data_IF_761372159791
#
_entry.id   IF_761372159791
#
_cell.length_a   1.000
_cell.length_b   1.000
_cell.length_c   1.000
_cell.angle_alpha   90.00
_cell.angle_beta   90.00
_cell.angle_gamma   90.00
#
_symmetry.space_group_name_H-M   'P 1'
#
loop_
_entity.id
_entity.type
_entity.pdbx_description
1 polymer ?
#
# COMPACT_ATOMS: atom_id res chain seq x y z
N UNK A 1 -43.45 38.20 -31.04
CA UNK A 1 -43.87 37.77 -32.20
C UNK A 1 -42.40 38.00 -33.05
N UNK A 2 -41.85 36.63 -34.24
CA UNK A 2 -41.37 35.82 -34.74
C UNK A 2 -39.86 35.32 -34.39
N UNK A 3 -40.63 34.01 -34.95
CA UNK A 3 -39.73 32.95 -34.96
C UNK A 3 -38.38 32.96 -35.80
N UNK A 4 -37.42 32.95 -35.29
CA UNK A 4 -36.13 32.09 -36.83
C UNK A 4 -35.53 30.54 -36.27
N UNK A 5 -35.92 29.79 -36.47
CA UNK A 5 -35.11 28.09 -37.14
C UNK A 5 -33.84 28.50 -37.64
N UNK A 6 -33.41 27.86 -36.95
CA UNK A 6 -31.97 27.19 -37.47
C UNK A 6 -31.38 26.10 -37.64
N UNK A 7 -32.05 25.09 -38.31
CA UNK A 7 -31.40 23.83 -38.57
C UNK A 7 -29.73 24.01 -39.38
N UNK A 8 -29.19 23.14 -39.04
CA UNK A 8 -28.07 22.59 -39.27
C UNK A 8 -26.69 22.14 -38.95
N UNK A 9 -26.48 20.88 -38.23
CA UNK A 9 -26.34 19.18 -39.35
C UNK A 9 -25.26 18.74 -38.74
N UNK A 10 -25.44 17.48 -38.55
CA UNK A 10 -25.28 16.69 -39.29
C UNK A 10 -23.75 15.88 -39.74
N UNK A 11 -23.72 14.93 -39.70
CA UNK A 11 -22.20 13.77 -39.45
C UNK A 11 -20.86 14.28 -39.69
N UNK A 12 -20.23 13.49 -38.06
CA UNK A 12 -19.00 13.04 -39.09
C UNK A 12 -19.06 11.77 -38.11
N UNK A 13 -19.75 10.97 -38.47
CA UNK A 13 -19.44 9.59 -38.21
C UNK A 13 -18.41 9.51 -39.35
N UNK A 14 -17.03 8.96 -39.55
CA UNK A 14 -16.38 8.27 -39.85
C UNK A 14 -14.71 7.53 -39.95
N UNK A 15 -14.67 6.58 -40.10
CA UNK A 15 -13.33 6.12 -40.36
C UNK A 15 -12.56 6.11 -38.95
N UNK A 16 -12.61 4.73 -38.63
CA UNK A 16 -11.81 3.83 -37.53
C UNK A 16 -11.96 2.58 -37.76
N UNK A 17 -11.61 2.37 -39.19
CA UNK A 17 -11.24 0.82 -39.70
C UNK A 17 -10.13 1.08 -40.87
N UNK A 18 -9.17 0.20 -40.49
CA UNK A 18 -7.79 -0.16 -40.99
C UNK A 18 -6.53 0.49 -40.30
N UNK A 19 -6.14 -0.87 -39.10
CA UNK A 19 -4.89 -1.47 -38.85
C UNK A 19 -5.19 -2.58 -38.50
N UNK A 20 -5.37 -3.59 -38.78
CA UNK A 20 -5.46 -5.01 -38.45
C UNK A 20 -3.80 -5.56 -38.81
N UNK A 21 -2.97 -5.23 -38.49
CA UNK A 21 -1.29 -5.58 -38.61
C UNK A 21 -1.35 -7.23 -38.13
N UNK A 22 -1.39 -7.79 -39.21
CA UNK A 22 -0.87 -9.88 -39.48
C UNK A 22 0.16 -9.53 -38.71
N UNK A 23 -0.35 -10.21 -36.93
CA UNK A 23 1.01 -11.37 -37.03
C UNK A 23 1.44 -12.77 -36.95
N UNK A 24 1.52 -13.27 -37.71
CA UNK A 24 2.43 -14.22 -38.67
C UNK A 24 2.74 -14.84 -37.56
N UNK A 25 2.19 -15.99 -37.40
CA UNK A 25 2.47 -17.17 -36.64
C UNK A 25 3.41 -17.90 -37.32
N UNK A 26 4.68 -18.05 -36.89
CA UNK A 26 5.96 -18.90 -37.26
C UNK A 26 6.40 -19.40 -35.83
N UNK A 27 6.09 -20.72 -36.28
CA UNK A 27 6.41 -22.30 -35.38
C UNK A 27 7.79 -22.32 -35.31
N UNK A 28 8.15 -22.58 -34.17
CA UNK A 28 9.65 -23.42 -33.68
C UNK A 28 9.15 -24.14 -32.62
N UNK A 29 9.54 -25.24 -33.19
CA UNK A 29 9.53 -26.52 -32.47
C UNK A 29 11.03 -26.62 -32.52
N UNK A 30 11.24 -26.87 -31.32
CA UNK A 30 12.89 -27.55 -31.00
C UNK A 30 12.65 -28.75 -29.97
N UNK A 31 12.37 -29.31 -29.44
CA UNK A 31 13.67 -30.51 -29.29
C UNK A 31 13.19 -30.52 -27.86
N UNK A 32 13.07 -31.72 -27.11
CA UNK A 32 12.96 -32.83 -26.07
C UNK A 32 14.68 -33.48 -26.09
N UNK A 33 15.48 -33.13 -25.26
CA UNK A 33 16.48 -33.59 -24.71
C UNK A 33 16.99 -34.00 -23.49
N UNK A 34 16.31 -34.58 -22.41
CA UNK A 34 16.58 -35.39 -21.70
C UNK A 34 18.19 -35.92 -21.24
N UNK A 35 17.72 -35.64 -19.78
CA UNK A 35 18.85 -36.41 -19.15
C UNK A 35 18.36 -36.13 -17.04
N UNK A 36 17.81 -37.79 -16.72
CA UNK A 36 17.40 -38.23 -15.85
C UNK A 36 18.86 -38.24 -14.81
N UNK A 37 18.55 -38.23 -13.67
CA UNK A 37 18.66 -38.45 -12.13
C UNK A 37 19.98 -37.88 -11.43
N UNK A 38 19.39 -37.68 -10.32
CA UNK A 38 19.91 -38.40 -8.82
C UNK A 38 19.44 -38.16 -7.67
N UNK A 39 18.49 -39.28 -7.29
CA UNK A 39 18.18 -39.32 -5.69
C UNK A 39 19.42 -39.60 -4.98
N UNK A 40 19.48 -39.03 -3.77
CA UNK A 40 20.35 -39.01 -2.95
C UNK A 40 19.83 -38.42 -1.84
N UNK A 41 19.41 -38.60 -0.45
CA UNK A 41 19.61 -39.90 0.61
C UNK A 41 18.88 -39.00 1.84
N UNK A 42 18.13 -39.60 2.03
CA UNK A 42 17.48 -39.89 3.44
C UNK A 42 18.66 -39.36 4.81
N UNK A 43 19.04 -38.99 5.44
CA UNK A 43 19.71 -39.56 6.49
C UNK A 43 18.98 -38.72 7.88
N UNK A 44 17.67 -39.84 8.27
CA UNK A 44 17.24 -39.66 9.52
C UNK A 44 18.27 -40.12 10.70
N UNK A 45 18.55 -39.00 11.37
CA UNK A 45 19.82 -39.97 13.04
C UNK A 45 18.72 -39.27 13.83
N UNK A 46 18.06 -40.50 14.65
CA UNK A 46 17.56 -40.33 16.05
C UNK A 46 18.60 -40.87 17.10
N UNK A 47 18.91 -39.70 17.90
CA UNK A 47 19.69 -40.16 19.13
C UNK A 47 18.67 -39.43 20.24
N UNK A 48 18.03 -40.58 20.76
CA UNK A 48 17.53 -41.08 21.91
C UNK A 48 18.88 -40.71 23.08
N UNK A 49 18.23 -40.26 24.21
CA UNK A 49 18.66 -40.92 25.44
C UNK A 49 19.34 -40.27 26.37
N UNK A 50 18.78 -40.20 27.67
CA UNK A 50 19.09 -39.62 28.94
C UNK A 50 19.19 -38.55 29.73
N UNK A 51 17.69 -38.06 30.58
CA UNK A 51 18.21 -37.67 32.12
C UNK A 51 19.13 -38.55 32.98
N UNK A 52 19.60 -37.79 33.92
CA UNK A 52 19.53 -38.06 35.35
C UNK A 52 19.00 -36.85 36.00
N UNK A 53 18.91 -37.37 37.07
CA UNK A 53 18.85 -37.08 38.86
C UNK A 53 18.83 -35.61 38.89
N UNK A 54 18.02 -34.92 39.38
CA UNK A 54 18.49 -33.86 40.35
C UNK A 54 19.41 -34.44 41.57
N UNK A 55 20.08 -33.16 42.41
CA UNK A 55 19.16 -32.73 43.87
C UNK A 55 19.42 -31.30 44.20
N UNK A 56 18.10 -31.14 44.41
CA UNK A 56 17.79 -29.76 45.94
C UNK A 56 19.47 -28.90 45.88
N UNK A 57 19.10 -27.83 46.15
CA UNK A 57 19.37 -27.06 47.12
C UNK A 57 18.78 -25.44 46.59
N UNK A 58 18.02 -24.90 47.43
CA UNK A 58 17.26 -23.64 47.63
C UNK A 58 18.26 -22.59 47.83
N UNK A 59 17.55 -21.14 47.41
CA UNK A 59 17.70 -19.96 48.17
C UNK A 59 17.83 -18.82 46.90
N UNK A 60 16.87 -18.07 47.33
CA UNK A 60 16.24 -16.67 46.56
C UNK A 60 15.79 -16.13 45.46
N UNK A 61 14.58 -16.23 46.12
CA UNK A 61 13.58 -15.65 45.26
C UNK A 61 14.03 -14.37 44.76
N UNK A 62 14.67 -13.71 43.56
CA UNK A 62 15.30 -12.98 43.21
C UNK A 62 13.67 -12.31 42.06
N UNK A 63 12.79 -11.93 42.88
CA UNK A 63 11.23 -11.12 41.86
C UNK A 63 12.05 -10.21 40.41
N UNK A 64 11.84 -10.89 39.50
CA UNK A 64 11.95 -10.22 38.14
C UNK A 64 10.82 -9.73 37.82
N UNK A 65 10.35 -8.40 38.31
CA UNK A 65 9.08 -7.82 37.84
C UNK A 65 9.63 -8.00 36.03
N UNK A 66 8.43 -8.10 35.17
CA UNK A 66 8.37 -7.98 34.20
C UNK A 66 8.55 -6.57 33.42
N UNK A 67 9.36 -5.59 32.96
CA UNK A 67 9.53 -4.59 32.33
C UNK A 67 8.49 -4.32 31.40
N UNK A 68 7.40 -3.56 31.52
CA UNK A 68 6.53 -3.39 31.38
C UNK A 68 6.48 -3.15 30.14
N UNK A 69 6.15 -3.21 28.73
CA UNK A 69 6.11 -2.54 27.30
C UNK A 69 5.14 -1.27 27.63
N UNK A 70 5.32 -0.14 28.99
CA UNK A 70 4.51 0.79 28.49
C UNK A 70 4.87 1.84 27.41
N UNK A 71 5.75 1.48 26.74
CA UNK A 71 6.89 2.49 25.57
C UNK A 71 6.16 3.04 24.57
N UNK A 72 5.75 1.74 24.00
CA UNK A 72 5.36 1.77 22.56
C UNK A 72 4.27 2.20 22.47
N UNK A 73 3.00 1.79 23.43
CA UNK A 73 1.39 2.33 23.35
C UNK A 73 1.76 3.61 22.99
N UNK A 74 2.34 4.41 24.15
CA UNK A 74 2.41 5.92 24.70
C UNK A 74 2.79 6.81 23.39
N UNK A 75 3.97 6.17 22.70
CA UNK A 75 4.58 6.62 21.46
C UNK A 75 3.46 6.83 20.73
N UNK A 76 2.67 5.83 19.91
CA UNK A 76 1.27 5.83 19.30
C UNK A 76 0.41 6.67 19.09
N UNK A 77 0.33 6.71 20.47
CA UNK A 77 -1.34 7.40 21.05
C UNK A 77 -1.14 9.29 20.71
N UNK A 78 0.42 10.10 20.65
CA UNK A 78 0.41 11.27 20.54
C UNK A 78 1.08 11.73 19.07
N UNK A 79 0.98 10.37 18.05
CA UNK A 79 1.44 10.82 16.93
C UNK A 79 0.69 11.93 16.12
N UNK A 80 0.50 12.51 15.18
CA UNK A 80 -0.55 12.77 14.21
C UNK A 80 -0.11 13.11 13.15
N UNK A 81 -0.48 13.28 11.80
CA UNK A 81 -0.45 13.34 10.21
C UNK A 81 -0.88 14.42 9.92
N UNK A 82 -0.31 14.94 9.43
CA UNK A 82 -0.41 16.41 8.45
C UNK A 82 0.04 16.58 7.24
N UNK A 83 -0.93 16.85 6.41
CA UNK A 83 -0.75 16.65 4.76
C UNK A 83 -0.82 18.23 4.51
N UNK A 84 -0.06 18.69 3.79
CA UNK A 84 -0.12 19.55 2.89
C UNK A 84 -0.11 19.28 1.25
N UNK A 85 -0.92 19.13 0.90
CA UNK A 85 -1.50 19.23 -0.60
C UNK A 85 -0.72 19.96 -1.84
N UNK A 86 -0.66 21.23 -1.49
CA UNK A 86 0.04 22.29 -2.14
C UNK A 86 1.14 22.15 -2.01
N UNK A 87 2.38 21.42 -1.19
CA UNK A 87 3.53 21.20 -0.99
C UNK A 87 3.61 20.28 -1.31
N UNK A 88 2.71 18.96 -1.86
CA UNK A 88 2.90 17.25 -2.24
C UNK A 88 3.89 16.67 -0.73
N UNK A 89 3.46 16.96 0.40
CA UNK A 89 4.25 16.43 1.39
C UNK A 89 3.66 15.68 2.68
N UNK A 90 3.83 15.06 3.09
CA UNK A 90 2.73 14.29 4.61
C UNK A 90 3.96 14.23 5.88
N UNK A 91 3.68 14.91 6.72
CA UNK A 91 4.18 14.98 7.97
C UNK A 91 4.32 14.52 8.88
N UNK A 92 4.84 13.63 9.63
CA UNK A 92 4.99 13.14 10.58
C UNK A 92 4.97 13.93 11.85
N UNK A 93 4.09 13.93 13.01
CA UNK A 93 4.36 14.98 14.31
C UNK A 93 4.23 13.82 15.86
N UNK A 94 5.14 14.20 16.92
CA UNK A 94 5.18 13.48 17.79
C UNK A 94 4.87 14.92 18.99
N UNK A 95 3.58 14.73 19.38
CA UNK A 95 3.04 16.05 19.97
C UNK A 95 3.57 17.19 19.59
N UNK A 96 4.56 18.15 19.79
CA UNK A 96 4.84 18.99 18.84
C UNK A 96 5.95 18.91 17.95
N UNK A 97 6.75 17.68 17.99
CA UNK A 97 7.76 17.71 17.48
C UNK A 97 7.48 16.94 15.88
N UNK A 98 8.41 17.60 14.71
CA UNK A 98 8.28 17.11 13.76
C UNK A 98 9.30 15.99 13.65
N UNK A 99 8.65 14.62 13.53
CA UNK A 99 9.32 13.21 12.96
C UNK A 99 10.04 13.18 12.29
N UNK A 100 9.15 13.09 10.45
CA UNK A 100 9.50 13.11 9.56
C UNK A 100 8.74 13.66 8.63
N UNK A 101 9.20 14.04 7.51
CA UNK A 101 8.38 14.24 6.31
C UNK A 101 8.80 13.92 5.25
N UNK A 102 7.47 13.55 4.21
CA UNK A 102 7.70 12.25 2.91
C UNK A 102 6.97 13.18 1.66
N UNK A 103 7.69 12.81 0.72
CA UNK A 103 6.70 13.24 -0.50
C UNK A 103 5.97 12.71 -1.12
N UNK A 104 4.72 12.98 -1.52
CA UNK A 104 3.63 12.16 -1.77
C UNK A 104 3.71 12.73 -3.45
N UNK A 105 2.59 11.94 -3.72
CA UNK A 105 0.95 12.04 -5.14
C UNK A 105 0.77 12.51 -4.91
N UNK A 106 -0.23 13.56 -5.23
CA UNK A 106 -1.25 13.79 -4.63
C UNK A 106 -2.36 13.61 -6.19
N UNK A 107 -3.91 14.05 -5.27
CA UNK A 107 -5.08 13.85 -6.96
C UNK A 107 -4.86 14.91 -7.72
N UNK A 108 -5.14 14.70 -9.16
CA UNK A 108 -5.27 15.46 -10.40
C UNK A 108 -6.65 16.04 -10.18
N UNK A 109 -6.38 17.61 -11.03
CA UNK A 109 -7.64 18.23 -11.41
C UNK A 109 -9.07 16.88 -11.50
N UNK A 110 -10.06 17.81 -10.31
CA UNK A 110 -11.07 17.14 -10.67
C UNK A 110 -11.44 15.41 -9.21
N UNK A 111 -10.40 15.22 -9.00
CA UNK A 111 -10.58 14.23 -8.27
C UNK A 111 -9.90 14.64 -6.76
N UNK A 112 -10.27 15.51 -6.42
CA UNK A 112 -9.63 16.02 -5.12
C UNK A 112 -9.60 15.06 -3.88
N UNK A 113 -8.70 14.90 -3.19
CA UNK A 113 -8.26 15.01 -1.83
C UNK A 113 -9.79 15.68 -0.78
N UNK A 114 -10.14 15.43 -0.23
CA UNK A 114 -10.98 16.23 0.72
C UNK A 114 -9.79 16.58 1.75
N UNK A 115 -9.89 17.94 2.03
CA UNK A 115 -9.28 18.88 3.66
C UNK A 115 -10.14 18.68 4.47
N UNK A 116 -9.73 18.47 5.85
CA UNK A 116 -10.44 18.55 7.07
C UNK A 116 -9.49 17.75 7.84
N UNK A 117 -10.18 17.30 9.14
CA UNK A 117 -9.38 16.74 10.06
C UNK A 117 -10.48 14.82 10.03
N UNK A 118 -9.48 13.82 10.03
CA UNK A 118 -10.14 12.96 9.75
C UNK A 118 -9.13 12.21 10.96
N UNK A 119 -9.53 10.29 10.55
CA UNK A 119 -8.02 9.54 11.56
C UNK A 119 -7.62 8.43 10.73
N UNK A 120 -7.41 7.57 10.91
CA UNK A 120 -7.22 6.97 10.61
C UNK A 120 -7.88 5.20 10.84
N UNK A 121 -8.16 4.78 9.80
CA UNK A 121 -9.52 4.15 10.01
C UNK A 121 -8.86 2.56 9.94
N UNK A 122 -8.55 2.23 9.29
CA UNK A 122 -7.88 0.78 8.40
C UNK A 122 -6.42 0.90 8.42
N UNK A 123 -5.64 -0.15 8.41
CA UNK A 123 -4.60 -0.06 8.02
C UNK A 123 -3.71 -1.98 7.70
N UNK A 124 -3.50 -1.66 6.50
CA UNK A 124 -2.43 -3.07 6.18
C UNK A 124 -1.38 -3.06 5.20
N UNK A 125 -0.58 -4.33 5.96
CA UNK A 125 0.13 -4.42 5.15
C UNK A 125 0.32 -5.44 4.33
N UNK A 126 0.90 -5.23 2.83
CA UNK A 126 1.05 -5.98 1.60
C UNK A 126 -0.54 -6.44 1.32
N UNK A 127 -1.00 -5.07 0.96
CA UNK A 127 -2.78 -5.08 1.11
C UNK A 127 -3.00 -6.35 -0.61
N UNK A 128 -3.76 -6.62 -0.64
CA UNK A 128 -4.18 -6.94 -1.95
C UNK A 128 -5.50 -5.95 -2.74
N UNK A 129 -5.10 -5.62 -4.25
CA UNK A 129 -5.72 -4.78 -4.74
C UNK A 129 -6.91 -4.95 -5.40
N UNK A 130 -7.97 -4.85 -5.60
CA UNK A 130 -9.35 -4.67 -6.64
C UNK A 130 -9.54 -3.71 -7.42
N UNK A 131 -9.61 -3.93 -8.58
CA UNK A 131 -9.85 -2.73 -9.48
C UNK A 131 -11.09 -2.71 -9.51
N UNK A 132 -11.73 -0.96 -8.78
CA UNK A 132 -13.03 -0.81 -8.85
C UNK A 132 -14.00 -1.08 -9.93
N UNK A 133 -13.66 -0.81 -10.80
CA UNK A 133 -14.29 -1.29 -12.39
C UNK A 133 -14.44 -2.62 -12.70
N UNK A 134 -13.52 -3.14 -12.90
CA UNK A 134 -13.50 -4.63 -13.67
C UNK A 134 -13.59 -5.88 -12.44
N UNK A 135 -12.81 -5.42 -11.29
CA UNK A 135 -13.16 -6.19 -10.37
C UNK A 135 -11.97 -7.50 -10.32
N UNK A 136 -11.04 -6.94 -11.34
CA UNK A 136 -9.51 -7.93 -11.48
C UNK A 136 -8.39 -7.56 -10.10
N UNK A 137 -8.25 -8.76 -9.01
CA UNK A 137 -7.67 -8.43 -8.17
C UNK A 137 -6.35 -8.94 -8.36
N UNK A 138 -5.46 -7.92 -8.32
CA UNK A 138 -3.97 -7.91 -8.02
C UNK A 138 -3.51 -8.46 -6.60
N UNK A 139 -3.10 -9.41 -6.22
CA UNK A 139 -2.12 -9.98 -4.94
C UNK A 139 -0.95 -8.67 -4.80
N UNK A 140 -0.62 -9.45 -3.30
CA UNK A 140 0.55 -8.43 -3.02
C UNK A 140 1.99 -8.69 -4.09
N UNK A 141 2.52 -7.68 -4.20
CA UNK A 141 4.00 -8.10 -4.93
C UNK A 141 4.27 -6.16 -5.87
N UNK A 142 5.25 -6.62 -6.83
CA UNK A 142 5.76 -5.26 -7.21
C UNK A 142 4.58 -5.12 -8.39
N UNK A 143 3.79 -5.79 -9.03
CA UNK A 143 2.76 -4.89 -9.83
C UNK A 143 1.66 -4.26 -9.25
N UNK A 144 1.13 -4.65 -7.93
CA UNK A 144 0.35 -3.95 -6.72
C UNK A 144 0.24 -2.41 -7.14
N UNK A 145 -0.34 -1.43 -7.57
CA UNK A 145 -0.39 -0.06 -7.56
C UNK A 145 -0.49 -0.35 -6.05
N UNK A 146 -1.33 -0.26 -4.75
CA UNK A 146 -1.09 -0.22 -3.29
C UNK A 146 0.18 -0.01 -3.09
N UNK A 147 1.15 -0.61 -3.61
CA UNK A 147 2.64 -1.02 -3.24
C UNK A 147 2.62 -2.41 -1.62
N UNK A 148 3.46 -1.54 -0.78
CA UNK A 148 3.62 -2.44 0.40
C UNK A 148 2.24 -2.48 1.92
N UNK A 149 1.86 -1.30 1.30
CA UNK A 149 1.07 -0.58 2.51
C UNK A 149 -0.23 0.47 2.31
N UNK A 150 -1.35 0.03 2.91
CA UNK A 150 -2.24 0.83 2.98
C UNK A 150 -2.90 1.39 4.45
N UNK A 151 -3.22 2.61 4.10
CA UNK A 151 -3.86 2.95 5.73
C UNK A 151 -4.27 4.46 5.81
N UNK A 152 -5.94 3.38 5.53
CA UNK A 152 -6.81 4.17 5.18
C UNK A 152 -7.54 5.52 6.38
N UNK A 153 -7.88 6.81 6.18
CA UNK A 153 -8.71 7.45 6.68
C UNK A 153 -9.96 8.59 6.32
N UNK A 154 -10.08 7.98 5.22
CA UNK A 154 -11.86 8.53 4.95
C UNK A 154 -12.36 7.15 4.01
N UNK A 155 -13.90 6.95 4.19
CA UNK A 155 -14.46 5.66 3.96
C UNK A 155 -15.84 6.42 3.40
N UNK A 156 -16.18 6.70 2.03
CA UNK A 156 -18.09 7.29 2.40
C UNK A 156 -18.26 6.37 0.77
N UNK A 157 -19.46 6.44 0.24
CA UNK A 157 -19.92 5.99 -0.96
C UNK A 157 -19.31 5.99 -1.82
N UNK A 158 -18.20 6.91 -2.09
CA UNK A 158 -17.29 6.94 -3.48
C UNK A 158 -16.35 6.44 -3.76
N UNK A 159 -16.25 6.04 -2.28
CA UNK A 159 -14.74 5.00 -1.52
C UNK A 159 -14.02 5.06 -1.03
N UNK A 160 -12.83 4.74 -0.66
CA UNK A 160 -12.11 4.93 0.61
C UNK A 160 -10.57 5.64 -0.18
N UNK A 161 -10.11 6.59 0.43
CA UNK A 161 -9.16 7.42 0.85
C UNK A 161 -8.17 6.92 1.59
N UNK A 162 -6.99 6.90 1.22
CA UNK A 162 -5.78 6.50 2.20
C UNK A 162 -4.70 7.00 1.83
N UNK A 163 -2.96 6.82 2.51
CA UNK A 163 -2.49 6.52 2.16
C UNK A 163 -1.69 5.33 1.42
N UNK A 164 -1.12 5.29 0.42
CA UNK A 164 -0.60 3.88 0.01
C UNK A 164 0.65 4.21 -0.21
N UNK A 165 1.60 2.75 -1.09
CA UNK A 165 3.02 2.37 -1.33
C UNK A 165 2.77 2.58 -3.16
N UNK A 166 3.68 2.53 -4.06
CA UNK A 166 3.29 2.09 -5.21
C UNK A 166 4.46 1.23 -5.75
N UNK A 167 3.69 0.71 -7.14
CA UNK A 167 4.52 0.07 -8.22
C UNK A 167 4.86 1.12 -8.91
N UNK A 168 4.66 2.84 -9.39
CA UNK A 168 5.54 3.45 -9.81
C UNK A 168 6.08 4.76 -9.13
N UNK A 169 7.21 4.86 -8.53
CA UNK A 169 7.88 5.99 -7.59
C UNK A 169 8.16 6.81 -7.96
N UNK A 170 8.49 7.00 -9.31
CA UNK A 170 9.05 7.97 -10.61
C UNK A 170 7.89 8.75 -10.62
N UNK A 171 6.22 8.93 -10.34
CA UNK A 171 5.43 9.27 -9.82
C UNK A 171 5.35 10.51 -9.08
N UNK A 172 6.16 10.18 -7.98
CA UNK A 172 6.14 10.79 -6.91
C UNK A 172 6.39 12.46 -6.81
N UNK A 173 5.59 12.66 -6.06
CA UNK A 173 5.56 14.55 -6.20
C UNK A 173 4.48 15.07 -7.33
N UNK A 174 3.58 13.82 -8.47
CA UNK A 174 2.89 14.59 -9.24
C UNK A 174 1.40 14.72 -8.74
N UNK A 175 0.76 15.34 -9.60
CA UNK A 175 -0.46 15.08 -9.01
C UNK A 175 -1.21 14.08 -10.36
N UNK A 176 -1.62 12.87 -9.92
CA UNK A 176 -1.53 11.69 -10.67
C UNK A 176 -2.89 10.85 -10.21
N UNK A 177 -3.51 10.76 -9.03
CA UNK A 177 -4.41 10.01 -8.14
C UNK A 177 -5.38 10.27 -8.51
N UNK A 178 -6.47 9.82 -8.24
CA UNK A 178 -7.47 9.72 -7.99
C UNK A 178 -8.66 9.88 -6.66
N UNK A 179 -7.78 10.53 -5.54
CA UNK A 179 -7.65 11.13 -4.40
C UNK A 179 -7.41 10.13 -3.24
N UNK A 180 -6.34 9.25 -3.60
CA UNK A 180 -5.65 9.01 -2.39
C UNK A 180 -3.77 9.53 -2.79
N UNK A 181 -3.79 9.09 -1.30
CA UNK A 181 -2.07 9.80 -1.37
C UNK A 181 -0.87 8.84 -1.67
N UNK A 182 -0.03 8.74 -3.15
CA UNK A 182 0.91 7.64 -3.31
C UNK A 182 1.71 8.38 -2.37
N UNK A 183 3.03 6.99 -1.57
CA UNK A 183 4.10 7.77 -1.22
C UNK A 183 5.40 6.46 -1.97
N UNK A 184 6.64 6.50 -1.69
CA UNK A 184 7.66 5.68 -1.89
C UNK A 184 7.04 4.31 -1.04
N UNK A 185 7.41 2.96 -1.34
CA UNK A 185 6.74 2.06 -0.60
C UNK A 185 7.95 2.14 0.85
N UNK A 186 8.99 2.58 0.69
CA UNK A 186 9.91 2.75 2.15
C UNK A 186 9.21 3.91 2.98
N UNK A 187 8.90 4.94 2.59
CA UNK A 187 8.24 5.67 3.44
C UNK A 187 6.73 5.68 4.11
N UNK A 188 5.70 4.97 3.40
CA UNK A 188 4.63 4.16 3.89
C UNK A 188 4.87 3.39 4.70
N UNK A 189 5.80 2.39 4.47
CA UNK A 189 6.22 1.64 6.01
C UNK A 189 6.79 2.41 7.18
N UNK A 190 7.81 3.40 7.08
CA UNK A 190 8.16 4.28 8.03
C UNK A 190 6.69 4.69 8.66
N UNK A 191 6.20 5.57 7.97
CA UNK A 191 4.96 6.41 8.98
C UNK A 191 4.00 5.32 9.17
N UNK A 192 3.41 3.84 8.11
CA UNK A 192 2.94 2.50 9.30
C UNK A 192 3.92 2.38 10.40
N UNK A 193 4.96 2.02 10.75
CA UNK A 193 5.52 2.11 12.02
C UNK A 193 5.22 2.84 12.98
N UNK A 194 4.93 4.07 12.73
CA UNK A 194 5.02 4.90 14.10
C UNK A 194 3.59 5.64 14.29
N UNK A 195 1.85 4.86 13.39
CA UNK A 195 1.06 5.32 13.78
C UNK A 195 0.01 4.01 14.16
N UNK A 196 -1.18 4.11 14.38
CA UNK A 196 -2.44 3.41 14.58
C UNK A 196 -3.63 3.72 14.04
N UNK A 197 -4.74 2.61 14.12
CA UNK A 197 -6.09 3.26 13.82
C UNK A 197 -6.36 4.40 15.43
N UNK A 198 -7.27 5.60 14.32
CA UNK A 198 -7.52 6.78 15.67
C UNK A 198 -5.93 7.83 15.38
N UNK A 199 -4.92 7.26 15.09
CA UNK A 199 -4.21 8.82 14.50
C UNK A 199 -5.06 9.64 14.10
N UNK A 200 -4.95 10.64 14.34
CA UNK A 200 -5.41 11.86 13.60
C UNK A 200 -4.23 12.65 12.30
N UNK A 201 -5.09 12.46 11.51
CA UNK A 201 -4.85 13.20 10.38
C UNK A 201 -5.14 14.43 9.72
N UNK A 202 -4.60 15.35 9.52
CA UNK A 202 -5.08 17.00 9.28
C UNK A 202 -4.78 17.05 7.61
N UNK A 203 -6.08 17.21 6.83
CA UNK A 203 -5.32 17.38 5.41
C UNK A 203 -5.81 18.89 4.65
N UNK A 204 -4.65 19.61 4.67
CA UNK A 204 -4.67 20.53 4.28
C UNK A 204 -3.92 21.31 2.78
N UNK A 205 -4.68 22.77 2.43
CA UNK A 205 -4.34 23.16 0.70
C UNK A 205 -2.41 23.03 0.94
#
# INVERSE_FOLDING_TARGET
>A
MMLCLGTAGVLALAQWQLMAGRFDLSSSQASLSGRERSQQSLVVIKQSIQSPTEPDSQTAATTIQPLESKSETKEKTDSRIVVNLGERRVQLYQGSQLLDSYAIAVAKPGWETPTGTFQVLDMEQNPTWVHPITGITVPPGSDNPLGVAWIGFLSNEEGEIGFHGTNQEELIGEAVSHGCLRMRNEDVKALYAHIGKGTPVIVEQ
#
